data_IF_780822799350
#
_entry.id   IF_780822799350
#
_cell.length_a   1.000
_cell.length_b   1.000
_cell.length_c   1.000
_cell.angle_alpha   90.00
_cell.angle_beta   90.00
_cell.angle_gamma   90.00
#
_symmetry.space_group_name_H-M   'P 1'
#
loop_
_entity.id
_entity.type
_entity.pdbx_description
1 polymer ?
#
# COMPACT_ATOMS: atom_id res chain seq x y z
N UNK A 1 -2.68 -19.39 -8.12
CA UNK A 1 -3.22 -18.10 -7.57
C UNK A 1 -3.16 -17.48 -8.82
N UNK A 2 -4.25 -17.42 -9.47
CA UNK A 2 -4.31 -16.48 -10.37
C UNK A 2 -3.99 -14.81 -9.71
N UNK A 3 -2.87 -13.92 -10.15
CA UNK A 3 -2.53 -12.49 -9.54
C UNK A 3 -3.01 -11.30 -10.64
N UNK A 4 -4.29 -11.61 -11.13
CA UNK A 4 -5.50 -10.72 -11.46
C UNK A 4 -4.76 -10.50 -12.61
N UNK A 5 -5.42 -9.46 -13.22
CA UNK A 5 -4.77 -9.03 -14.66
C UNK A 5 -4.60 -7.23 -14.40
N UNK A 6 -3.36 -7.11 -15.12
CA UNK A 6 -2.87 -5.21 -15.16
C UNK A 6 -4.03 -4.65 -16.34
N UNK A 7 -4.70 -3.29 -15.44
CA UNK A 7 -5.89 -2.70 -16.39
C UNK A 7 -5.45 -1.61 -16.04
N UNK A 8 -5.84 -0.38 -16.66
CA UNK A 8 -5.96 0.79 -16.56
C UNK A 8 -7.05 1.20 -15.56
N UNK A 9 -6.63 1.77 -14.45
CA UNK A 9 -7.86 1.90 -13.90
C UNK A 9 -8.81 3.17 -14.27
N UNK A 10 -10.26 3.03 -14.52
CA UNK A 10 -10.94 4.60 -14.64
C UNK A 10 -10.86 5.83 -13.59
N UNK A 11 -10.61 6.83 -14.24
CA UNK A 11 -10.45 8.49 -13.22
C UNK A 11 -11.68 7.95 -12.13
N UNK A 12 -12.89 8.04 -12.35
CA UNK A 12 -13.81 8.19 -11.65
C UNK A 12 -13.05 6.90 -10.38
N UNK A 13 -12.81 5.92 -10.21
CA UNK A 13 -12.45 4.70 -9.31
C UNK A 13 -10.89 5.41 -8.47
N UNK A 14 -10.23 6.66 -9.17
CA UNK A 14 -9.11 6.86 -8.25
C UNK A 14 -9.61 7.17 -6.92
N UNK A 15 -8.21 6.75 -5.83
CA UNK A 15 -8.61 7.44 -4.50
C UNK A 15 -8.65 8.90 -4.79
N UNK A 16 -10.08 9.51 -3.53
CA UNK A 16 -9.84 11.23 -3.77
C UNK A 16 -8.91 11.71 -3.65
N UNK A 17 -7.78 11.53 -2.38
CA UNK A 17 -6.60 11.88 -2.39
C UNK A 17 -5.56 12.21 -3.30
N UNK A 18 -5.76 11.07 -4.20
CA UNK A 18 -4.75 11.51 -5.27
C UNK A 18 -4.89 12.21 -6.53
N UNK A 19 -6.21 12.24 -6.69
CA UNK A 19 -7.13 13.88 -7.04
C UNK A 19 -7.00 14.88 -7.07
N UNK A 20 -6.57 15.01 -5.91
CA UNK A 20 -6.28 16.23 -4.97
C UNK A 20 -4.86 16.91 -4.99
N UNK A 21 -4.27 15.88 -5.69
CA UNK A 21 -2.51 16.66 -5.62
C UNK A 21 -2.61 17.44 -6.23
N UNK A 22 -0.98 18.35 -6.98
CA UNK A 22 -0.93 19.13 -7.39
C UNK A 22 -0.68 18.79 -9.12
N UNK A 23 -0.35 17.56 -8.95
CA UNK A 23 0.10 16.88 -10.68
C UNK A 23 0.03 15.07 -10.55
N UNK A 24 -1.57 15.10 -10.61
CA UNK A 24 -1.72 13.84 -10.44
C UNK A 24 -1.36 12.83 -12.12
N UNK A 25 -1.00 11.63 -11.73
CA UNK A 25 -0.85 11.14 -12.82
C UNK A 25 -1.87 11.47 -14.22
N UNK A 26 -1.43 10.74 -15.09
CA UNK A 26 -2.20 10.65 -16.56
C UNK A 26 -3.20 9.28 -16.51
N UNK A 27 -2.48 8.74 -16.54
CA UNK A 27 -2.87 7.29 -16.33
C UNK A 27 -2.38 6.40 -15.21
N UNK A 28 -3.01 5.81 -13.95
CA UNK A 28 -3.26 4.79 -13.17
C UNK A 28 -3.12 2.96 -13.48
N UNK A 29 -2.54 2.47 -13.84
CA UNK A 29 -2.38 0.99 -13.60
C UNK A 29 -2.21 0.35 -12.50
N UNK A 30 -3.19 -0.73 -11.98
CA UNK A 30 -3.69 -1.74 -11.00
C UNK A 30 -3.84 -2.95 -11.33
N UNK A 31 -2.75 -3.66 -10.45
CA UNK A 31 -3.20 -5.42 -10.03
C UNK A 31 -3.50 -5.47 -8.73
N UNK A 32 -4.52 -6.36 -8.91
CA UNK A 32 -5.91 -6.52 -7.64
C UNK A 32 -7.21 -5.13 -7.54
N UNK A 33 -7.33 -5.55 -6.39
CA UNK A 33 -8.54 -3.97 -6.00
C UNK A 33 -8.43 -3.13 -5.07
N UNK A 34 -9.05 -2.25 -5.06
CA UNK A 34 -8.96 -0.97 -4.04
C UNK A 34 -9.84 -1.00 -2.96
N UNK A 35 -9.50 -0.90 -1.91
CA UNK A 35 -10.18 -1.40 -0.88
C UNK A 35 -11.52 0.14 -1.06
N UNK A 36 -12.80 -0.26 0.15
CA UNK A 36 -13.70 0.64 -0.67
C UNK A 36 -13.33 2.25 0.31
N UNK A 37 -14.05 3.11 0.04
CA UNK A 37 -13.88 4.55 -0.13
C UNK A 37 -13.92 5.17 1.30
N UNK A 38 -14.87 4.12 2.25
CA UNK A 38 -14.40 4.75 3.94
C UNK A 38 -13.81 4.35 4.61
N UNK A 39 -12.41 3.19 3.91
CA UNK A 39 -11.35 3.29 4.73
C UNK A 39 -10.57 4.44 4.89
N UNK A 40 -10.04 4.82 5.99
CA UNK A 40 -8.29 5.52 5.90
C UNK A 40 -7.20 5.15 5.59
N UNK A 41 -6.52 6.00 4.80
CA UNK A 41 -5.39 5.32 4.31
C UNK A 41 -4.15 5.66 4.84
N UNK A 42 -3.44 4.98 5.82
CA UNK A 42 -1.99 5.41 6.28
C UNK A 42 -0.91 5.03 5.50
N UNK A 43 -0.17 6.23 5.22
CA UNK A 43 0.99 5.60 4.45
C UNK A 43 2.03 5.35 5.86
N UNK A 44 3.18 4.47 5.20
CA UNK A 44 4.00 3.97 6.05
C UNK A 44 5.35 3.68 5.33
N UNK A 45 6.00 4.49 5.86
CA UNK A 45 7.67 4.57 5.23
C UNK A 45 8.87 4.77 6.06
N UNK A 46 10.15 4.22 5.54
CA UNK A 46 11.06 4.04 6.29
C UNK A 46 12.16 3.50 6.01
N UNK A 47 13.03 2.96 7.12
CA UNK A 47 14.41 2.81 6.54
C UNK A 47 14.50 1.59 5.49
N UNK A 48 15.42 1.49 4.22
CA UNK A 48 15.49 0.17 3.80
C UNK A 48 16.48 -0.73 4.61
N UNK A 49 16.90 -0.44 5.60
CA UNK A 49 17.60 -0.88 6.32
C UNK A 49 17.80 -0.66 8.10
N UNK A 50 16.33 -1.65 8.76
CA UNK A 50 15.85 -1.32 9.76
C UNK A 50 16.60 -1.49 11.39
N UNK A 51 16.85 -1.17 12.33
CA UNK A 51 17.42 -1.71 13.39
C UNK A 51 15.84 -2.45 14.23
N UNK A 52 16.36 -3.23 15.15
CA UNK A 52 15.52 -4.32 16.00
C UNK A 52 13.87 -3.39 16.53
N UNK A 53 14.51 -2.56 17.23
CA UNK A 53 13.40 -1.25 17.23
C UNK A 53 12.68 -0.89 16.80
N UNK A 54 13.34 -0.42 15.31
CA UNK A 54 12.62 -0.02 13.94
C UNK A 54 11.24 -0.56 13.35
N UNK A 55 12.05 -2.48 13.37
CA UNK A 55 10.76 -3.22 13.53
C UNK A 55 9.88 -3.16 14.06
N UNK A 56 10.10 -3.51 15.78
CA UNK A 56 8.82 -3.72 16.96
C UNK A 56 7.86 -2.35 17.37
N UNK A 57 8.83 -1.29 16.97
CA UNK A 57 7.90 0.04 16.71
C UNK A 57 6.88 0.03 15.17
N UNK A 58 7.10 -0.40 14.36
CA UNK A 58 6.49 -1.15 13.21
C UNK A 58 5.19 -1.43 13.20
N UNK A 59 6.11 -2.76 14.06
CA UNK A 59 4.63 -3.73 14.28
C UNK A 59 3.31 -3.75 15.40
N UNK A 60 4.41 -2.90 16.11
CA UNK A 60 3.22 -2.26 17.60
C UNK A 60 2.22 -0.98 17.07
N UNK A 61 2.70 -0.70 16.25
CA UNK A 61 1.34 0.31 15.60
C UNK A 61 0.76 0.20 14.79
N UNK A 62 1.25 -0.78 14.00
CA UNK A 62 -0.20 -1.66 12.80
C UNK A 62 -0.45 -2.63 13.73
N UNK A 63 -0.29 -3.39 15.40
CA UNK A 63 -0.91 -3.98 15.39
C UNK A 63 -1.91 -2.97 16.39
N UNK A 64 -1.89 -2.31 17.24
CA UNK A 64 -2.93 -1.26 17.57
C UNK A 64 -3.93 -1.05 16.21
N UNK A 65 -3.89 -1.23 15.43
CA UNK A 65 -5.01 -0.94 14.36
C UNK A 65 -5.92 -1.98 13.56
N UNK A 66 -5.68 -3.58 14.15
CA UNK A 66 -6.14 -4.35 13.94
C UNK A 66 -7.48 -4.48 14.45
N UNK A 67 -8.69 -4.81 13.06
CA UNK A 67 -10.01 -4.60 13.22
C UNK A 67 -10.49 -3.18 12.47
N UNK A 68 -9.46 -2.21 12.29
CA UNK A 68 -10.13 -1.12 11.92
C UNK A 68 -10.31 -0.65 10.37
N UNK A 69 -10.65 -0.02 9.87
CA UNK A 69 -11.24 0.58 8.28
C UNK A 69 -9.72 1.04 7.97
N UNK A 70 -8.81 0.44 8.22
CA UNK A 70 -7.93 1.13 7.77
C UNK A 70 -6.73 0.39 6.16
N UNK A 71 -6.32 1.10 5.34
CA UNK A 71 -5.28 0.51 4.75
C UNK A 71 -4.11 0.87 4.41
N UNK A 72 -3.36 0.14 4.54
CA UNK A 72 -1.44 0.52 4.36
C UNK A 72 -1.27 0.55 3.25
N UNK A 73 -0.87 1.95 2.97
CA UNK A 73 -0.27 2.02 1.35
C UNK A 73 1.51 2.74 1.59
N UNK A 74 1.76 1.84 0.98
CA UNK A 74 3.56 1.62 0.73
C UNK A 74 4.50 1.55 -0.63
N UNK A 75 5.79 1.85 -0.68
CA UNK A 75 6.24 1.36 -1.78
C UNK A 75 7.14 0.27 -2.38
N UNK A 76 6.47 -0.73 -1.55
CA UNK A 76 7.04 -2.03 -1.63
C UNK A 76 9.03 -2.43 -1.51
N UNK A 77 9.41 -1.32 -1.45
CA UNK A 77 10.75 -1.38 -1.11
C UNK A 77 11.20 -2.25 -0.04
N UNK A 78 12.43 -2.85 0.02
CA UNK A 78 12.74 -3.31 1.15
C UNK A 78 12.49 -2.59 2.45
N UNK A 79 12.53 -3.38 3.68
CA UNK A 79 12.95 -2.69 5.02
C UNK A 79 11.29 -2.47 5.37
N UNK A 80 11.34 -1.16 5.68
CA UNK A 80 9.76 -0.75 6.39
C UNK A 80 8.45 -0.99 5.68
N UNK A 81 8.81 -0.57 4.50
CA UNK A 81 7.72 -0.64 3.47
C UNK A 81 7.21 -2.52 3.28
N UNK A 82 8.11 -3.57 3.06
CA UNK A 82 7.74 -4.63 3.00
C UNK A 82 7.15 -5.51 4.59
N UNK A 83 7.75 -4.40 5.78
CA UNK A 83 7.28 -5.10 7.20
C UNK A 83 6.02 -4.49 7.30
N UNK A 84 5.72 -3.38 6.94
CA UNK A 84 4.20 -3.21 6.56
C UNK A 84 2.85 -3.89 6.85
N UNK A 85 3.89 -4.01 4.90
CA UNK A 85 2.94 -4.92 3.98
C UNK A 85 2.49 -6.39 4.92
N UNK A 86 3.81 -6.74 5.31
CA UNK A 86 3.66 -8.26 5.70
C UNK A 86 2.71 -7.93 7.04
N UNK A 87 2.63 -7.24 7.84
CA UNK A 87 1.82 -6.86 9.40
C UNK A 87 0.89 -6.44 8.94
N UNK A 88 0.55 -5.66 7.47
CA UNK A 88 -1.14 -5.59 7.49
C UNK A 88 -1.18 -6.88 6.75
N UNK A 89 -1.17 -7.52 6.26
CA UNK A 89 -1.85 -9.46 5.79
C UNK A 89 -1.97 -9.99 7.16
N UNK A 90 -1.01 -10.10 7.99
CA UNK A 90 -1.01 -11.21 9.65
C UNK A 90 -2.03 -10.42 10.12
N UNK A 91 -2.53 -9.26 10.23
CA UNK A 91 -3.58 -8.36 10.67
C UNK A 91 -4.78 -8.73 10.09
N UNK A 92 -4.76 -9.09 8.91
CA UNK A 92 -5.92 -8.70 8.45
C UNK A 92 -6.49 -7.74 7.69
N UNK A 93 -5.78 -6.65 7.59
CA UNK A 93 -5.41 -5.20 6.99
C UNK A 93 -5.93 -5.34 5.96
N UNK A 94 -6.53 -4.11 4.86
CA UNK A 94 -6.08 -4.14 3.75
C UNK A 94 -4.86 -3.09 3.53
N UNK A 95 -4.20 -3.87 2.31
CA UNK A 95 -2.42 -3.22 2.04
C UNK A 95 -2.50 -2.72 0.15
N UNK A 96 -1.73 -1.68 -0.10
CA UNK A 96 -2.14 -1.59 -1.54
C UNK A 96 -0.18 -0.90 -1.50
N UNK A 97 0.42 -1.81 -2.73
CA UNK A 97 1.80 -0.95 -3.12
C UNK A 97 1.50 0.03 -4.36
N UNK A 98 2.38 0.89 -3.95
CA UNK A 98 3.25 1.75 -5.16
C UNK A 98 4.50 1.50 -5.76
N UNK A 99 4.74 0.66 -6.10
CA UNK A 99 6.23 0.44 -6.69
C UNK A 99 6.80 1.51 -7.54
N UNK A 100 7.84 1.40 -7.59
CA UNK A 100 9.22 2.32 -8.40
C UNK A 100 9.63 1.86 -9.85
N UNK A 101 8.40 0.91 -10.16
CA UNK A 101 8.67 -0.01 -11.51
C UNK A 101 6.88 -0.87 -11.92
N UNK A 102 7.35 -0.76 -13.05
CA UNK A 102 6.34 -1.28 -13.84
C UNK A 102 5.09 -2.58 -12.73
N UNK A 103 4.10 -2.53 -13.27
CA UNK A 103 3.17 -3.95 -12.89
C UNK A 103 3.50 -5.27 -13.19
N UNK A 104 4.24 -5.38 -14.35
CA UNK A 104 4.63 -6.74 -14.99
C UNK A 104 5.94 -7.70 -14.03
N UNK A 105 5.38 -9.33 -14.33
CA UNK A 105 6.49 -9.84 -13.45
C UNK A 105 8.02 -9.91 -14.42
N UNK A 106 8.45 -8.90 -15.12
CA UNK A 106 9.61 -8.58 -15.89
C UNK A 106 10.36 -7.25 -15.65
N UNK A 107 10.01 -6.34 -14.86
CA UNK A 107 10.67 -5.61 -14.48
C UNK A 107 11.23 -5.47 -13.15
#
# INVERSE_FOLDING_TARGET
>A
MDRGEIKILPKEKWPRLLKEINDPPEKLYIRGTLPPDDYKWLCVIGSRKFTPYGRDACETILEGLRGQKVVIVSGLALGIDSLSHRKALEISLNTVAVPGSGLNDKV
#
